data_IF_319374389628
#
_entry.id   IF_319374389628
#
_cell.length_a   1.000
_cell.length_b   1.000
_cell.length_c   1.000
_cell.angle_alpha   90.00
_cell.angle_beta   90.00
_cell.angle_gamma   90.00
#
_symmetry.space_group_name_H-M   'P 1'
#
loop_
_entity.id
_entity.type
_entity.pdbx_description
1 polymer ?
#
# COMPACT_ATOMS: atom_id res chain seq x y z
N UNK A 1 23.59 -24.92 -58.66
CA UNK A 1 22.96 -25.04 -57.32
C UNK A 1 24.34 -25.07 -56.37
N UNK A 2 23.96 -23.66 -55.49
CA UNK A 2 23.54 -22.55 -55.51
C UNK A 2 24.41 -21.56 -54.56
N UNK A 3 25.12 -20.05 -54.98
CA UNK A 3 25.66 -19.52 -54.20
C UNK A 3 25.58 -19.91 -52.87
N UNK A 4 26.54 -19.66 -51.82
CA UNK A 4 26.30 -19.55 -50.38
C UNK A 4 26.43 -18.30 -49.75
N UNK A 5 25.17 -17.17 -49.31
CA UNK A 5 25.22 -15.67 -49.62
C UNK A 5 25.86 -15.33 -48.06
N UNK A 6 26.71 -14.71 -48.11
CA UNK A 6 27.58 -13.85 -47.03
C UNK A 6 26.80 -12.83 -46.00
N UNK A 7 25.90 -13.64 -45.05
CA UNK A 7 25.49 -12.38 -44.45
C UNK A 7 26.36 -11.54 -43.35
N UNK A 8 26.76 -10.38 -44.33
CA UNK A 8 27.41 -9.17 -42.88
C UNK A 8 26.02 -8.24 -42.43
N UNK A 9 26.08 -9.07 -41.15
CA UNK A 9 25.67 -8.18 -39.95
C UNK A 9 26.51 -6.97 -39.68
N UNK A 10 26.35 -6.00 -40.02
CA UNK A 10 27.04 -4.65 -39.22
C UNK A 10 27.20 -4.15 -38.15
N UNK A 11 27.75 -4.50 -37.53
CA UNK A 11 28.17 -3.82 -36.24
C UNK A 11 28.16 -2.48 -36.29
N UNK A 12 26.86 -1.84 -36.34
CA UNK A 12 26.70 -0.20 -35.66
C UNK A 12 27.67 -0.37 -34.01
N UNK A 13 27.93 0.01 -33.64
CA UNK A 13 28.59 0.94 -32.60
C UNK A 13 27.42 1.62 -31.91
N UNK A 14 26.72 1.75 -30.78
CA UNK A 14 26.15 2.95 -30.47
C UNK A 14 27.08 3.85 -30.20
N UNK A 15 27.28 4.87 -30.89
CA UNK A 15 28.21 5.96 -30.99
C UNK A 15 27.31 7.17 -29.23
N UNK A 16 27.02 6.67 -28.70
CA UNK A 16 26.52 7.24 -27.45
C UNK A 16 27.58 7.34 -25.96
N UNK A 17 28.28 8.24 -25.97
CA UNK A 17 28.57 8.22 -24.68
C UNK A 17 27.90 8.34 -22.99
N UNK A 18 28.34 7.81 -22.01
CA UNK A 18 28.21 7.71 -20.62
C UNK A 18 27.70 9.23 -20.58
N UNK A 19 28.13 9.85 -20.75
CA UNK A 19 27.86 11.51 -19.89
C UNK A 19 27.57 12.13 -20.47
N UNK A 20 27.05 11.48 -21.78
CA UNK A 20 25.60 12.67 -22.67
C UNK A 20 24.27 11.79 -22.89
N UNK A 21 24.29 10.65 -22.26
CA UNK A 21 23.21 10.10 -21.67
C UNK A 21 23.03 10.52 -20.56
N UNK A 22 23.50 10.87 -19.62
CA UNK A 22 23.25 11.93 -17.98
C UNK A 22 23.16 12.63 -18.53
N UNK A 23 23.49 13.48 -19.08
CA UNK A 23 23.34 14.85 -19.41
C UNK A 23 21.98 15.13 -19.95
N UNK A 24 21.70 14.06 -21.11
CA UNK A 24 20.21 14.27 -21.77
C UNK A 24 19.13 13.58 -20.43
N UNK A 25 19.05 12.89 -19.47
CA UNK A 25 18.31 12.41 -18.43
C UNK A 25 18.69 13.95 -17.42
N UNK A 26 19.40 14.40 -17.28
CA UNK A 26 19.27 15.51 -16.42
C UNK A 26 18.25 16.59 -16.96
N UNK A 27 18.49 17.22 -18.04
CA UNK A 27 17.58 18.20 -18.87
C UNK A 27 16.30 17.64 -18.76
N UNK A 28 16.08 16.32 -18.68
CA UNK A 28 14.29 15.76 -19.01
C UNK A 28 13.84 15.65 -17.40
N UNK A 29 14.68 15.47 -16.53
CA UNK A 29 14.47 15.50 -15.04
C UNK A 29 14.04 17.06 -14.74
N UNK A 30 14.72 18.00 -14.86
CA UNK A 30 14.48 19.12 -14.68
C UNK A 30 13.42 19.80 -15.70
N UNK A 31 12.96 19.74 -16.74
CA UNK A 31 11.74 19.87 -17.42
C UNK A 31 11.06 18.94 -16.80
N UNK A 32 10.86 18.21 -16.44
CA UNK A 32 9.42 17.19 -16.10
C UNK A 32 9.52 17.87 -14.16
N UNK A 33 10.89 18.21 -13.72
CA UNK A 33 10.30 18.89 -12.44
C UNK A 33 9.41 20.38 -12.27
N UNK A 34 10.00 21.18 -13.34
CA UNK A 34 9.16 22.60 -13.89
C UNK A 34 7.88 22.38 -14.17
N UNK A 35 7.52 21.43 -15.46
CA UNK A 35 6.15 21.33 -15.38
C UNK A 35 5.24 20.76 -14.01
N UNK A 36 6.04 19.89 -13.50
CA UNK A 36 5.29 19.38 -12.07
C UNK A 36 5.61 20.89 -11.11
N UNK A 37 6.67 21.35 -11.23
CA UNK A 37 5.91 22.94 -9.76
C UNK A 37 5.34 24.09 -10.49
N UNK A 38 5.09 24.07 -11.82
CA UNK A 38 3.89 24.74 -12.46
C UNK A 38 2.21 23.86 -12.06
N UNK A 39 2.60 22.90 -11.92
CA UNK A 39 0.81 22.57 -11.85
C UNK A 39 0.78 22.30 -10.33
N UNK A 40 1.56 22.51 -9.52
CA UNK A 40 1.63 22.74 -7.91
C UNK A 40 0.67 24.27 -7.29
N UNK A 41 0.97 25.00 -8.27
CA UNK A 41 0.40 26.05 -8.18
C UNK A 41 -1.18 26.47 -8.02
N UNK A 42 -1.80 25.20 -7.63
CA UNK A 42 -3.51 25.33 -6.89
C UNK A 42 -3.34 24.77 -5.53
N UNK A 43 -2.65 25.34 -4.75
CA UNK A 43 -2.95 25.94 -3.20
C UNK A 43 -4.19 26.11 -2.80
N UNK A 44 -5.34 25.67 -3.00
CA UNK A 44 -6.47 26.31 -3.05
C UNK A 44 -6.55 27.30 -1.72
N UNK A 45 -6.84 28.30 -1.63
CA UNK A 45 -6.78 29.17 -0.35
C UNK A 45 -7.60 28.38 0.83
N UNK A 46 -7.73 28.19 2.09
CA UNK A 46 -8.39 27.64 3.51
C UNK A 46 -9.82 28.16 3.20
N UNK A 47 -10.78 27.80 1.89
CA UNK A 47 -12.10 27.88 2.20
C UNK A 47 -12.62 26.98 2.80
N UNK A 48 -13.50 27.27 3.75
CA UNK A 48 -14.59 26.79 4.37
C UNK A 48 -15.26 26.57 2.93
N UNK A 49 -15.14 25.25 2.77
CA UNK A 49 -16.03 24.71 1.02
C UNK A 49 -17.08 23.90 1.68
N UNK A 50 -18.33 24.34 1.87
CA UNK A 50 -19.48 23.68 2.11
C UNK A 50 -19.47 22.08 1.55
N UNK A 51 -18.77 21.49 0.50
CA UNK A 51 -18.17 20.48 -0.07
C UNK A 51 -17.47 19.38 1.06
N UNK A 52 -17.08 20.22 1.71
CA UNK A 52 -16.11 19.35 2.80
C UNK A 52 -16.93 18.56 4.39
N UNK A 53 -18.14 19.94 4.29
CA UNK A 53 -19.33 19.38 5.17
C UNK A 53 -20.27 18.86 4.86
N UNK A 54 -20.48 18.55 3.08
CA UNK A 54 -21.50 17.43 2.68
C UNK A 54 -20.91 16.10 2.71
N UNK A 55 -19.42 16.42 2.39
CA UNK A 55 -18.57 14.57 2.07
C UNK A 55 -18.57 14.04 3.67
N UNK A 56 -18.46 14.76 4.70
CA UNK A 56 -18.07 14.40 5.94
C UNK A 56 -19.39 13.87 6.54
N UNK A 57 -21.01 14.60 5.81
CA UNK A 57 -21.89 13.74 6.69
C UNK A 57 -22.04 12.41 5.66
N UNK A 58 -21.56 12.32 4.14
CA UNK A 58 -22.00 11.14 4.09
C UNK A 58 -20.92 10.26 4.70
N UNK A 59 -19.96 10.43 4.47
CA UNK A 59 -18.68 9.45 4.50
C UNK A 59 -19.05 8.87 6.59
N UNK A 60 -19.73 9.55 7.76
CA UNK A 60 -20.60 9.61 8.67
C UNK A 60 -21.75 8.15 8.47
N UNK A 61 -22.68 8.74 7.69
CA UNK A 61 -23.25 8.08 7.13
C UNK A 61 -23.39 6.11 7.11
N UNK A 62 -22.21 6.55 5.99
CA UNK A 62 -21.36 5.20 5.54
C UNK A 62 -20.74 4.37 6.73
N UNK A 63 -20.29 5.16 7.70
CA UNK A 63 -19.72 4.39 8.62
C UNK A 63 -20.90 3.70 9.58
N UNK A 64 -21.90 4.13 9.83
CA UNK A 64 -23.13 3.82 10.79
C UNK A 64 -23.89 2.50 10.20
N UNK A 65 -23.66 2.22 8.97
CA UNK A 65 -24.68 1.24 7.64
C UNK A 65 -23.98 -0.42 8.57
N UNK A 66 -25.22 -0.98 8.54
CA UNK A 66 -24.92 -2.48 9.78
C UNK A 66 -24.58 -3.51 8.44
N UNK A 67 -23.05 -3.79 8.79
CA UNK A 67 -22.76 -4.80 7.73
C UNK A 67 -22.58 -6.20 8.20
N UNK A 68 -22.42 -7.15 7.75
CA UNK A 68 -22.39 -8.99 8.40
C UNK A 68 -21.31 -9.30 8.36
N UNK A 69 -20.93 -9.49 9.84
CA UNK A 69 -19.33 -10.42 9.65
C UNK A 69 -19.35 -11.57 10.80
N UNK A 70 -18.46 -12.24 10.21
CA UNK A 70 -17.95 -13.48 10.87
C UNK A 70 -16.86 -13.76 11.01
N UNK A 71 -16.43 -13.72 11.96
CA UNK A 71 -15.07 -13.67 13.01
C UNK A 71 -14.81 -15.34 12.88
N UNK A 72 -14.22 -16.26 12.54
CA UNK A 72 -13.42 -17.78 12.97
C UNK A 72 -12.74 -17.74 14.00
N UNK A 73 -13.65 -18.63 14.74
CA UNK A 73 -12.80 -18.65 16.37
C UNK A 73 -11.51 -19.52 15.95
N UNK A 74 -10.60 -18.49 16.53
CA UNK A 74 -9.08 -19.65 16.60
C UNK A 74 -8.83 -20.43 17.85
N UNK A 75 -7.92 -21.24 17.92
CA UNK A 75 -7.39 -22.53 18.85
C UNK A 75 -7.22 -21.62 20.26
N UNK A 76 -6.69 -20.30 19.99
CA UNK A 76 -6.18 -19.37 20.69
C UNK A 76 -6.76 -18.30 21.34
N UNK A 77 -7.83 -17.86 20.48
CA UNK A 77 -9.04 -16.73 20.73
C UNK A 77 -10.24 -17.43 20.55
N UNK A 78 -10.41 -18.52 21.74
CA UNK A 78 -11.82 -18.45 21.74
C UNK A 78 -13.17 -17.17 22.38
N UNK A 79 -12.26 -16.38 23.02
CA UNK A 79 -13.54 -15.47 23.76
C UNK A 79 -13.72 -14.31 22.81
N UNK A 80 -14.70 -13.48 23.03
CA UNK A 80 -16.02 -12.52 22.11
C UNK A 80 -14.85 -11.62 22.02
N UNK A 81 -15.10 -10.51 21.09
CA UNK A 81 -14.38 -9.66 20.29
C UNK A 81 -14.84 -8.58 20.85
N UNK A 82 -14.24 -7.55 21.80
CA UNK A 82 -14.86 -6.35 22.10
C UNK A 82 -14.31 -5.43 21.37
N UNK A 83 -14.99 -4.10 20.70
CA UNK A 83 -14.63 -3.19 20.15
C UNK A 83 -15.29 -1.85 20.12
N UNK A 84 -14.18 -0.85 20.42
CA UNK A 84 -14.61 0.54 21.16
C UNK A 84 -13.89 1.60 20.20
N UNK A 85 -14.90 2.26 19.89
CA UNK A 85 -14.80 3.61 18.91
C UNK A 85 -15.47 5.06 19.34
N UNK A 86 -15.01 5.73 19.62
CA UNK A 86 -15.44 7.07 20.08
C UNK A 86 -16.73 7.25 20.83
N UNK A 87 -16.24 6.15 21.92
CA UNK A 87 -17.31 6.05 23.08
C UNK A 87 -18.58 5.02 22.67
N UNK A 88 -18.74 4.31 21.15
CA UNK A 88 -19.44 3.46 21.26
C UNK A 88 -18.48 1.81 21.53
N UNK A 89 -19.14 1.02 21.97
CA UNK A 89 -18.88 -0.57 21.92
C UNK A 89 -19.18 -0.95 21.33
N UNK A 90 -18.86 -2.56 20.92
CA UNK A 90 -19.36 -3.64 20.11
C UNK A 90 -18.82 -4.39 20.65
N UNK A 91 -19.08 -5.54 21.20
CA UNK A 91 -19.49 -7.18 21.17
C UNK A 91 -19.77 -8.25 19.83
N UNK A 92 -18.86 -8.58 19.59
CA UNK A 92 -18.79 -9.65 18.23
C UNK A 92 -18.52 -11.21 18.91
N UNK A 93 -19.70 -11.94 18.74
CA UNK A 93 -19.45 -12.72 19.15
C UNK A 93 -18.58 -13.95 18.03
N UNK A 94 -17.84 -14.74 18.43
CA UNK A 94 -16.70 -15.85 17.66
C UNK A 94 -17.75 -16.75 17.11
N UNK A 95 -17.42 -16.85 15.89
CA UNK A 95 -18.44 -18.09 15.53
C UNK A 95 -19.68 -17.98 14.71
N UNK A 96 -20.18 -17.25 14.88
CA UNK A 96 -21.44 -16.49 14.21
C UNK A 96 -21.65 -15.47 13.19
N UNK A 97 -22.53 -15.35 12.37
CA UNK A 97 -22.82 -14.22 11.45
C UNK A 97 -23.72 -13.10 12.57
N UNK A 98 -22.73 -12.41 12.81
CA UNK A 98 -23.15 -10.76 13.30
C UNK A 98 -23.55 -9.41 12.67
N UNK A 99 -24.49 -9.00 12.90
CA UNK A 99 -24.67 -7.12 11.68
C UNK A 99 -24.01 -6.28 12.85
N UNK A 100 -22.89 -5.81 12.39
CA UNK A 100 -22.65 -4.55 13.17
C UNK A 100 -22.68 -3.25 11.90
N UNK A 101 -22.09 -1.86 12.99
CA UNK A 101 -21.75 -1.04 12.50
C UNK A 101 -20.65 -1.38 11.22
N UNK A 102 -20.37 -0.61 10.07
CA UNK A 102 -18.81 -0.76 9.02
C UNK A 102 -17.72 -0.55 9.85
N UNK A 103 -18.00 1.00 10.74
CA UNK A 103 -17.08 1.73 11.30
C UNK A 103 -16.27 0.50 12.34
N UNK A 104 -17.06 -0.48 13.05
CA UNK A 104 -16.65 -1.55 13.67
C UNK A 104 -15.68 -2.45 12.68
N UNK A 105 -16.95 -3.24 12.03
CA UNK A 105 -16.00 -3.86 11.00
C UNK A 105 -14.39 -3.61 9.91
N UNK A 106 -14.44 -2.37 9.45
CA UNK A 106 -13.20 -1.88 9.21
C UNK A 106 -12.46 -1.51 10.38
N UNK A 107 -12.56 -1.16 11.40
CA UNK A 107 -11.51 -1.12 12.55
C UNK A 107 -10.99 -2.76 12.68
N UNK A 108 -11.87 -3.53 12.85
CA UNK A 108 -10.89 -5.41 13.32
C UNK A 108 -10.47 -5.53 11.50
N UNK A 109 -10.71 -4.83 10.49
CA UNK A 109 -10.40 -5.45 9.50
C UNK A 109 -8.47 -5.15 9.60
N UNK A 110 -9.00 -3.61 9.61
CA UNK A 110 -7.60 -2.70 9.67
C UNK A 110 -6.24 -3.12 11.25
N UNK A 111 -6.95 -3.28 12.29
CA UNK A 111 -6.51 -4.48 13.05
C UNK A 111 -5.75 -5.62 12.99
N UNK A 112 -6.73 -6.78 12.07
CA UNK A 112 -6.14 -8.06 11.60
C UNK A 112 -4.94 -7.42 10.40
N UNK A 113 -5.17 -6.70 9.45
CA UNK A 113 -4.23 -7.04 8.78
C UNK A 113 -2.92 -5.93 9.30
N UNK A 114 -2.74 -5.17 10.13
CA UNK A 114 -1.96 -4.77 11.04
C UNK A 114 -0.99 -6.18 11.69
N UNK A 115 -1.56 -6.92 12.33
CA UNK A 115 -1.07 -8.15 13.06
C UNK A 115 -0.68 -9.00 11.49
N UNK A 116 -0.98 -9.33 10.81
CA UNK A 116 -0.50 -10.05 9.64
C UNK A 116 0.84 -8.92 9.29
N UNK A 117 0.76 -7.88 9.04
CA UNK A 117 2.01 -7.32 8.64
C UNK A 117 3.15 -7.26 9.55
N UNK A 118 2.91 -7.05 10.80
CA UNK A 118 3.88 -7.71 11.95
C UNK A 118 4.52 -8.90 12.02
N UNK A 119 3.74 -10.00 11.95
CA UNK A 119 3.97 -11.24 11.78
C UNK A 119 5.07 -11.25 10.74
N UNK A 120 4.43 -11.08 9.25
CA UNK A 120 5.16 -11.04 7.80
C UNK A 120 6.88 -10.21 8.15
N UNK A 121 6.80 -8.94 9.19
CA UNK A 121 7.98 -8.44 9.26
C UNK A 121 8.64 -8.54 10.39
N UNK A 122 8.35 -9.66 11.49
CA UNK A 122 9.32 -10.65 12.13
C UNK A 122 10.28 -11.33 11.87
N UNK A 123 8.59 -12.32 10.78
CA UNK A 123 9.51 -13.78 10.57
C UNK A 123 10.79 -13.45 9.46
N UNK A 124 10.27 -12.17 8.57
CA UNK A 124 11.66 -11.45 7.45
C UNK A 124 12.98 -11.28 8.34
N UNK A 125 12.65 -10.59 9.50
CA UNK A 125 13.99 -10.25 10.51
C UNK A 125 14.72 -10.89 11.02
N UNK A 126 13.52 -12.28 11.70
CA UNK A 126 13.81 -13.93 11.92
C UNK A 126 15.00 -14.39 10.94
N UNK A 127 14.42 -14.19 9.49
CA UNK A 127 15.41 -14.77 8.55
C UNK A 127 16.09 -14.13 8.06
N UNK A 128 16.64 -13.05 8.83
CA UNK A 128 18.00 -11.90 8.19
C UNK A 128 19.23 -12.28 9.25
N UNK A 129 18.30 -12.68 10.50
CA UNK A 129 19.37 -12.54 11.90
C UNK A 129 19.88 -13.70 11.64
N UNK A 130 19.53 -14.94 11.41
CA UNK A 130 19.64 -16.35 10.62
C UNK A 130 20.55 -16.58 9.59
N UNK A 131 20.64 -16.14 8.83
CA UNK A 131 21.51 -16.04 8.06
C UNK A 131 22.72 -15.94 8.35
N UNK A 132 22.74 -13.66 8.80
CA UNK A 132 23.73 -13.52 9.76
C UNK A 132 24.61 -14.54 10.51
N UNK A 133 23.66 -15.13 11.05
CA UNK A 133 24.56 -16.05 12.01
C UNK A 133 25.31 -17.17 11.42
N UNK A 134 24.64 -17.77 10.65
CA UNK A 134 25.19 -19.31 9.74
C UNK A 134 26.46 -18.51 8.97
N UNK A 135 25.99 -17.47 7.96
CA UNK A 135 27.47 -16.81 7.56
C UNK A 135 28.75 -16.40 9.09
N UNK A 136 28.50 -16.28 10.02
CA UNK A 136 29.72 -15.81 11.01
C UNK A 136 30.05 -17.07 11.57
N UNK A 137 29.52 -18.40 11.30
CA UNK A 137 30.11 -19.42 11.44
C UNK A 137 30.84 -20.51 10.27
N UNK A 138 31.25 -19.85 9.80
CA UNK A 138 32.39 -20.02 8.37
C UNK A 138 33.34 -19.19 8.60
#
# INVERSE_FOLDING_TARGET
MSKENENKVNEKEPKFTIEEVRKLIAEAVDEAVSEAMASVKTDSPVGINENRSSRRMTKRRDADDLVTIEIMPTREAKDDVVLSINDETCIIERGKRVKIKRKFARMYENSRMQEISALQYMEQKQAESLAKLESAKL
#
